data_IF_752971703935
#
_entry.id   IF_752971703935
#
_cell.length_a   1.000
_cell.length_b   1.000
_cell.length_c   1.000
_cell.angle_alpha   90.00
_cell.angle_beta   90.00
_cell.angle_gamma   90.00
#
_symmetry.space_group_name_H-M   'P 1'
#
loop_
_entity.id
_entity.type
_entity.pdbx_description
1 polymer ?
#
# COMPACT_ATOMS: atom_id res chain seq x y z
N UNK A 1 1.87 4.00 -22.86
CA UNK A 1 3.50 3.58 -22.67
C UNK A 1 4.75 4.34 -22.12
N UNK A 2 3.91 5.61 -21.41
CA UNK A 2 5.00 5.87 -20.53
C UNK A 2 4.83 5.49 -19.02
N UNK A 3 3.45 5.40 -18.81
CA UNK A 3 3.33 4.79 -17.46
C UNK A 3 4.13 3.21 -17.05
N UNK A 4 3.87 2.49 -18.33
CA UNK A 4 4.11 1.16 -18.07
C UNK A 4 6.08 1.12 -17.98
N UNK A 5 6.48 2.07 -18.40
CA UNK A 5 8.23 2.01 -19.19
C UNK A 5 8.27 3.07 -17.51
N UNK A 6 7.60 3.95 -16.52
CA UNK A 6 7.81 3.90 -15.08
C UNK A 6 7.89 3.37 -14.16
N UNK A 7 6.43 2.08 -14.55
CA UNK A 7 5.94 0.66 -13.95
C UNK A 7 7.72 0.15 -13.58
N UNK A 8 8.08 -0.29 -15.33
CA UNK A 8 9.04 -1.07 -15.17
C UNK A 8 10.38 -0.53 -14.62
N UNK A 9 10.84 0.63 -14.92
CA UNK A 9 11.88 1.42 -14.25
C UNK A 9 12.02 0.92 -12.60
N UNK A 10 10.90 1.41 -12.01
CA UNK A 10 10.76 1.46 -10.43
C UNK A 10 10.58 -0.21 -10.09
N UNK A 11 10.40 -1.32 -10.84
CA UNK A 11 10.36 -2.28 -10.38
C UNK A 11 11.89 -2.91 -10.55
N UNK A 12 13.21 -2.44 -11.36
CA UNK A 12 14.10 -2.57 -11.54
C UNK A 12 15.41 -1.89 -10.19
N UNK A 13 14.70 -0.66 -9.89
CA UNK A 13 14.87 0.01 -8.73
C UNK A 13 15.09 -0.88 -7.71
N UNK A 14 13.67 -1.33 -7.29
CA UNK A 14 13.88 -1.96 -5.77
C UNK A 14 14.46 -3.61 -6.04
N UNK A 15 14.26 -3.93 -7.03
CA UNK A 15 14.84 -5.43 -7.14
C UNK A 15 16.15 -5.27 -7.15
N UNK A 16 17.21 -3.85 -7.52
CA UNK A 16 18.46 -3.57 -6.87
C UNK A 16 18.81 -3.30 -5.79
N UNK A 17 17.92 -2.75 -5.05
CA UNK A 17 17.92 -2.23 -3.91
C UNK A 17 17.66 -3.81 -2.60
N UNK A 18 16.67 -4.24 -3.33
CA UNK A 18 16.62 -5.80 -2.48
C UNK A 18 18.08 -6.59 -2.69
N UNK A 19 18.50 -6.55 -3.97
CA UNK A 19 19.52 -7.58 -3.94
C UNK A 19 20.98 -6.98 -3.25
N UNK A 20 20.95 -5.49 -3.21
CA UNK A 20 22.08 -5.30 -2.70
C UNK A 20 22.27 -5.26 -1.33
N UNK A 21 21.09 -5.05 -0.69
CA UNK A 21 20.40 -5.21 0.85
C UNK A 21 20.87 -6.69 1.37
N UNK A 22 20.68 -7.36 0.39
CA UNK A 22 20.74 -8.63 0.91
C UNK A 22 22.46 -8.91 1.03
N UNK A 23 22.82 -8.65 -0.11
CA UNK A 23 24.35 -8.68 -0.61
C UNK A 23 25.16 -8.04 1.11
N UNK A 24 24.66 -7.28 1.43
CA UNK A 24 25.12 -5.94 2.76
C UNK A 24 24.61 -7.04 4.05
N UNK A 25 24.10 -7.19 3.80
CA UNK A 25 23.05 -8.15 5.14
C UNK A 25 24.21 -9.82 5.14
N UNK A 26 24.75 -9.76 4.52
CA UNK A 26 25.53 -11.16 4.31
C UNK A 26 26.83 -10.80 4.92
N UNK A 27 27.36 -9.22 4.89
CA UNK A 27 28.26 -9.16 5.56
C UNK A 27 27.85 -9.03 7.01
N UNK A 28 27.50 -7.95 7.27
CA UNK A 28 26.79 -7.33 8.26
C UNK A 28 25.07 -7.60 8.63
N UNK A 29 24.78 -8.55 9.31
CA UNK A 29 23.54 -8.92 9.86
C UNK A 29 22.24 -8.10 10.13
N UNK A 30 23.57 -7.02 11.72
CA UNK A 30 23.10 -6.42 12.46
C UNK A 30 22.74 -4.86 11.99
N UNK A 31 22.97 -4.67 10.92
CA UNK A 31 22.84 -3.44 10.17
C UNK A 31 20.90 -2.86 10.02
N UNK A 32 20.83 -2.46 11.52
CA UNK A 32 19.17 -2.17 11.27
C UNK A 32 18.46 -0.96 10.10
N UNK A 33 19.45 -0.28 8.98
CA UNK A 33 19.58 0.86 8.57
C UNK A 33 19.35 -0.32 7.00
N UNK A 34 20.13 -1.16 7.11
CA UNK A 34 20.01 -2.08 5.73
C UNK A 34 18.37 -3.10 5.87
N UNK A 35 19.12 -3.72 6.69
CA UNK A 35 17.34 -4.12 7.34
C UNK A 35 16.37 -3.85 6.70
N UNK A 36 16.22 -2.26 7.11
CA UNK A 36 14.98 -1.49 6.69
C UNK A 36 14.64 -1.21 5.32
N UNK A 37 15.89 -0.99 5.20
CA UNK A 37 15.72 -0.70 3.25
C UNK A 37 15.40 -1.78 2.91
N UNK A 38 16.16 -2.92 3.30
CA UNK A 38 15.44 -4.42 2.31
C UNK A 38 14.10 -4.29 2.32
N UNK A 39 13.50 -4.83 3.72
CA UNK A 39 12.09 -4.54 4.21
C UNK A 39 11.03 -3.78 3.17
N UNK A 40 11.59 -2.36 2.69
CA UNK A 40 11.14 -1.52 1.72
C UNK A 40 11.23 -1.89 0.87
N UNK A 41 12.22 -2.34 0.40
CA UNK A 41 12.00 -2.61 -0.74
C UNK A 41 11.20 -4.18 -1.25
N UNK A 42 11.21 -5.15 -0.41
CA UNK A 42 10.01 -6.30 -0.39
C UNK A 42 8.67 -5.66 -0.57
N UNK A 43 8.68 -4.58 0.11
CA UNK A 43 6.91 -3.91 0.30
C UNK A 43 7.02 -3.64 -0.90
N UNK A 44 7.89 -2.93 -1.97
CA UNK A 44 7.27 -2.04 -3.34
C UNK A 44 7.37 -3.19 -4.26
N UNK A 45 8.23 -4.12 -3.80
CA UNK A 45 8.32 -5.60 -5.11
C UNK A 45 6.94 -5.99 -4.85
N UNK A 46 6.07 -6.25 -3.65
CA UNK A 46 4.92 -7.26 -3.45
C UNK A 46 3.57 -6.46 -4.27
N UNK A 47 4.10 -4.86 -4.86
CA UNK A 47 2.86 -4.88 -5.37
C UNK A 47 2.71 -4.90 -7.07
N UNK A 48 3.87 -5.56 -7.55
CA UNK A 48 4.19 -5.88 -9.18
C UNK A 48 3.64 -7.23 -8.98
N UNK A 49 3.86 -8.09 -8.20
CA UNK A 49 3.64 -9.72 -8.37
C UNK A 49 2.04 -10.23 -8.56
N UNK A 50 2.00 -11.76 -8.45
CA UNK A 50 0.50 -12.05 -8.45
C UNK A 50 0.22 -12.19 -6.47
N UNK A 51 -1.16 -12.63 -6.05
CA UNK A 51 -1.32 -12.29 -4.79
C UNK A 51 -0.14 -13.09 -3.77
N UNK A 52 0.16 -14.74 -4.79
CA UNK A 52 0.76 -15.71 -3.56
C UNK A 52 2.36 -15.01 -3.51
N UNK A 53 2.78 -14.34 -4.99
CA UNK A 53 4.33 -13.80 -4.37
C UNK A 53 4.24 -12.40 -3.54
N UNK A 54 3.22 -11.47 -4.10
CA UNK A 54 3.17 -10.32 -3.43
C UNK A 54 2.80 -11.32 -1.34
N UNK A 55 2.13 -12.18 -1.01
CA UNK A 55 1.73 -12.10 -0.38
C UNK A 55 2.97 -13.10 0.56
N UNK A 56 3.86 -13.49 -0.38
CA UNK A 56 5.33 -14.02 0.01
C UNK A 56 6.53 -12.74 0.54
N UNK A 57 6.44 -12.07 -0.01
CA UNK A 57 7.44 -10.62 -0.13
C UNK A 57 7.26 -9.79 0.78
N UNK A 58 5.78 -9.81 1.32
CA UNK A 58 5.22 -9.34 1.83
C UNK A 58 5.26 -9.79 3.75
N UNK A 59 5.34 -11.04 3.82
CA UNK A 59 6.07 -12.01 4.72
C UNK A 59 7.40 -11.48 5.18
N UNK A 60 8.51 -11.77 3.97
CA UNK A 60 9.56 -11.28 4.18
C UNK A 60 10.19 -10.01 4.42
N UNK A 61 9.21 -9.40 4.18
CA UNK A 61 9.41 -7.46 4.39
C UNK A 61 9.08 -7.28 5.81
N UNK A 62 8.01 -8.01 6.69
CA UNK A 62 8.05 -7.87 7.69
C UNK A 62 9.03 -8.78 8.08
N UNK A 63 9.36 -9.65 8.43
CA UNK A 63 10.71 -10.84 9.12
C UNK A 63 12.02 -9.58 9.00
N UNK A 64 12.06 -8.87 7.79
CA UNK A 64 13.38 -8.26 7.94
C UNK A 64 13.29 -6.16 9.03
N UNK A 65 11.91 -6.26 8.81
CA UNK A 65 11.61 -5.06 9.58
C UNK A 65 11.19 -5.82 11.02
N UNK A 66 11.01 -6.56 11.51
CA UNK A 66 10.99 -6.64 12.58
C UNK A 66 12.62 -7.08 13.29
N UNK A 67 13.37 -8.14 12.58
CA UNK A 67 14.82 -7.49 12.89
C UNK A 67 15.33 -6.36 13.25
N UNK A 68 15.38 -5.53 11.99
CA UNK A 68 15.81 -3.89 12.39
C UNK A 68 14.99 -3.85 13.42
N UNK A 69 14.06 -3.61 13.92
CA UNK A 69 13.29 -3.37 15.34
C UNK A 69 14.37 -4.35 16.41
N UNK A 70 14.15 -5.14 16.22
CA UNK A 70 14.94 -5.86 17.04
C UNK A 70 16.37 -5.27 17.78
N UNK A 71 16.93 -4.64 16.60
CA UNK A 71 18.33 -4.28 16.80
C UNK A 71 18.26 -2.67 17.01
N UNK A 72 17.20 -2.05 16.44
CA UNK A 72 16.96 -1.20 17.03
C UNK A 72 15.84 -0.43 17.07
N UNK A 73 14.80 -0.17 18.37
CA UNK A 73 13.24 -0.12 18.51
C UNK A 73 13.16 0.90 18.08
N UNK A 74 14.34 1.70 18.11
CA UNK A 74 12.89 3.79 17.85
C UNK A 74 13.37 3.84 16.33
N UNK A 75 13.56 3.07 15.51
CA UNK A 75 13.87 2.64 14.24
C UNK A 75 12.64 3.40 13.26
N UNK A 76 12.04 4.80 13.32
CA UNK A 76 11.12 5.29 13.19
C UNK A 76 10.55 4.24 11.18
N UNK A 77 11.80 4.45 10.80
CA UNK A 77 11.48 4.23 9.15
C UNK A 77 11.22 2.98 9.25
N UNK A 78 11.38 1.75 9.54
CA UNK A 78 11.22 0.59 10.05
C UNK A 78 9.92 0.54 10.61
N UNK A 79 9.44 1.01 11.41
CA UNK A 79 8.33 1.06 12.26
C UNK A 79 6.91 1.50 11.01
N UNK A 80 7.62 2.39 10.46
CA UNK A 80 6.75 3.08 9.45
C UNK A 80 6.37 2.41 8.26
N UNK A 81 7.22 1.52 7.94
CA UNK A 81 7.51 0.26 6.27
C UNK A 81 6.86 -0.80 7.13
N UNK A 82 7.02 -1.02 8.50
CA UNK A 82 5.92 -2.50 9.19
C UNK A 82 4.59 -1.90 9.24
N UNK A 83 4.33 -0.56 9.39
CA UNK A 83 2.43 -0.40 9.60
C UNK A 83 2.19 -0.51 8.08
N UNK A 84 2.86 -0.18 7.05
CA UNK A 84 2.63 -0.04 5.71
C UNK A 84 2.39 -1.69 5.04
N UNK A 85 3.35 -2.37 5.73
CA UNK A 85 3.22 -3.96 5.18
C UNK A 85 2.17 -4.97 5.85
N UNK A 86 2.25 -4.08 7.05
CA UNK A 86 0.80 -5.01 7.70
C UNK A 86 -0.72 -4.53 7.32
N UNK A 87 -0.73 -3.41 6.44
CA UNK A 87 -1.81 -2.47 5.53
C UNK A 87 -1.96 -3.40 4.46
N UNK A 88 -0.79 -3.22 3.67
CA UNK A 88 -0.92 -3.95 2.62
C UNK A 88 -1.15 -5.50 2.77
N UNK A 89 -1.11 -6.52 3.11
CA UNK A 89 -1.34 -7.67 4.02
C UNK A 89 -2.56 -7.29 4.50
N UNK A 90 -3.16 -6.76 5.31
CA UNK A 90 -5.09 -6.53 5.67
C UNK A 90 -5.78 -6.78 4.00
N UNK A 91 -5.15 -5.58 3.32
CA UNK A 91 -5.79 -5.75 1.79
C UNK A 91 -6.23 -7.15 1.17
N UNK A 92 -4.63 -8.19 1.27
CA UNK A 92 -4.92 -9.16 0.75
C UNK A 92 -5.79 -10.46 1.75
N UNK A 93 -6.03 -9.72 2.70
CA UNK A 93 -6.17 -11.03 3.45
C UNK A 93 -8.11 -10.87 3.68
N UNK A 94 -8.84 -11.73 2.98
CA UNK A 94 -10.26 -12.35 2.93
C UNK A 94 -11.04 -12.32 4.22
N UNK A 95 -10.25 -12.95 4.86
CA UNK A 95 -10.91 -12.86 6.36
C UNK A 95 -11.02 -11.99 7.15
N UNK A 96 -12.23 -11.09 7.47
CA UNK A 96 -12.42 -10.00 8.18
C UNK A 96 -11.72 -9.32 9.31
N UNK A 97 -12.09 -10.31 10.08
CA UNK A 97 -11.48 -10.56 11.43
C UNK A 97 -9.95 -10.60 11.50
N UNK A 98 -9.32 -11.35 10.23
CA UNK A 98 -8.16 -11.67 10.33
C UNK A 98 -7.11 -9.87 10.00
N UNK A 99 -8.11 -9.90 9.28
CA UNK A 99 -7.68 -8.52 7.86
C UNK A 99 -7.44 -7.08 9.23
N UNK A 100 -8.67 -7.00 10.03
CA UNK A 100 -8.84 -6.26 10.84
C UNK A 100 -7.00 -6.23 12.36
N UNK A 101 -6.82 -7.65 12.62
CA UNK A 101 -5.71 -7.76 13.46
C UNK A 101 -4.93 -7.22 12.71
N UNK A 102 -4.63 -7.42 11.45
CA UNK A 102 -3.53 -6.24 10.61
C UNK A 102 -3.55 -5.11 10.85
N UNK A 103 -4.58 -4.30 10.21
CA UNK A 103 -4.98 -2.91 10.81
C UNK A 103 -4.35 -2.40 11.83
N UNK A 104 -4.86 -3.41 13.29
CA UNK A 104 -4.97 -2.91 14.04
C UNK A 104 -3.23 -3.23 14.64
N UNK A 105 -2.81 -3.48 14.13
CA UNK A 105 -0.89 -3.81 14.26
C UNK A 105 -0.52 -2.27 13.12
N UNK A 106 -0.90 -2.54 11.86
CA UNK A 106 -0.48 -1.51 11.14
C UNK A 106 -0.56 -0.16 12.13
N UNK A 107 -1.73 0.59 12.71
CA UNK A 107 -1.97 1.63 13.18
C UNK A 107 -0.96 1.90 14.35
N UNK A 108 -0.76 1.35 15.36
CA UNK A 108 0.17 0.78 16.42
C UNK A 108 1.69 0.75 15.87
N UNK A 109 1.90 0.53 14.81
CA UNK A 109 3.31 0.78 13.60
C UNK A 109 3.52 2.21 13.61
N UNK A 110 2.17 2.80 13.10
CA UNK A 110 2.62 4.14 12.17
C UNK A 110 2.49 5.17 13.97
N UNK A 111 1.71 4.79 14.59
CA UNK A 111 1.78 5.90 15.94
C UNK A 111 3.15 5.69 16.68
N UNK A 112 3.53 4.68 17.06
CA UNK A 112 5.57 4.67 17.04
C UNK A 112 6.14 5.26 16.72
N UNK A 113 5.91 5.25 14.73
CA UNK A 113 6.76 5.94 13.94
C UNK A 113 6.39 7.48 14.02
N UNK A 114 5.34 7.74 14.65
CA UNK A 114 5.10 9.85 14.98
C UNK A 114 5.22 9.74 16.15
N UNK A 115 5.48 8.88 17.24
CA UNK A 115 5.90 9.16 18.35
C UNK A 115 7.53 9.41 18.27
N UNK A 116 8.15 8.71 17.88
CA UNK A 116 9.24 8.70 17.57
C UNK A 116 10.46 9.72 16.42
N UNK A 117 9.48 9.74 15.37
CA UNK A 117 9.68 11.26 14.98
C UNK A 117 7.96 11.83 14.24
N UNK A 118 8.03 12.60 15.67
CA UNK A 118 6.16 13.68 15.38
C UNK A 118 6.42 14.67 13.96
N UNK A 119 7.73 15.09 13.40
CA UNK A 119 7.33 16.12 12.82
C UNK A 119 7.35 15.28 11.27
N UNK A 120 7.57 13.80 11.09
CA UNK A 120 7.54 13.56 9.89
C UNK A 120 5.84 13.42 9.52
N UNK A 121 5.60 14.19 8.38
CA UNK A 121 3.62 14.68 7.76
C UNK A 121 3.57 12.81 6.65
N UNK A 122 4.76 12.34 6.10
CA UNK A 122 4.05 11.07 6.10
C UNK A 122 3.48 10.27 7.06
N UNK A 123 4.13 9.98 8.15
CA UNK A 123 3.81 8.92 9.21
C UNK A 123 2.73 9.88 9.71
N UNK A 124 2.44 10.94 9.89
CA UNK A 124 0.98 11.36 10.25
C UNK A 124 -0.03 11.32 9.42
N UNK A 125 0.26 11.41 8.08
CA UNK A 125 -0.79 10.86 6.44
C UNK A 125 -0.98 9.31 6.81
N UNK A 126 -0.14 8.35 7.18
CA UNK A 126 -0.32 7.37 6.97
C UNK A 126 -1.42 6.88 7.98
N UNK A 127 -0.66 7.09 9.27
CA UNK A 127 -1.85 6.86 10.45
C UNK A 127 -3.45 7.60 10.34
N UNK A 128 -3.64 8.42 9.66
CA UNK A 128 -4.95 8.73 9.16
C UNK A 128 -5.46 7.86 7.86
N UNK A 129 -4.88 7.25 7.68
CA UNK A 129 -5.17 7.10 6.20
C UNK A 129 -5.21 5.32 6.65
N UNK A 130 -4.85 4.78 7.56
CA UNK A 130 -4.65 3.83 8.54
C UNK A 130 -6.18 3.28 9.19
N UNK A 131 -6.83 4.64 9.41
CA UNK A 131 -8.13 4.68 9.93
C UNK A 131 -9.18 4.23 8.99
N UNK A 132 -8.90 5.49 7.84
CA UNK A 132 -9.82 5.18 6.89
C UNK A 132 -9.65 4.17 6.11
N UNK A 133 -9.10 3.03 5.93
CA UNK A 133 -8.41 1.67 5.22
C UNK A 133 -9.28 0.89 5.86
N UNK A 134 -8.81 0.65 7.09
CA UNK A 134 -9.99 -0.06 8.51
C UNK A 134 -11.38 0.17 7.79
N UNK A 135 -11.89 1.52 7.89
CA UNK A 135 -13.52 1.47 7.61
C UNK A 135 -13.78 1.33 6.25
N UNK A 136 -12.90 1.32 5.57
CA UNK A 136 -13.59 0.50 4.24
C UNK A 136 -13.51 -0.68 4.02
N UNK A 137 -12.46 -1.54 4.21
CA UNK A 137 -12.16 -2.57 4.88
C UNK A 137 -13.65 -3.38 5.47
N UNK A 138 -14.21 -2.50 6.24
CA UNK A 138 -15.54 -2.98 7.16
C UNK A 138 -16.62 -2.80 5.97
N UNK A 139 -16.69 -1.56 5.69
CA UNK A 139 -18.38 -0.99 4.41
C UNK A 139 -18.12 -2.51 3.32
N UNK A 140 -16.77 -3.12 2.63
CA UNK A 140 -16.49 -3.75 1.68
C UNK A 140 -17.50 -5.62 2.31
N UNK A 141 -16.80 -5.65 3.66
CA UNK A 141 -17.40 -6.90 3.58
C UNK A 141 -19.05 -6.78 4.06
N UNK A 142 -19.43 -5.69 5.08
CA UNK A 142 -20.36 -5.22 5.40
C UNK A 142 -21.73 -5.20 3.98
N UNK A 143 -21.84 -4.75 2.78
CA UNK A 143 -22.32 -4.21 1.77
C UNK A 143 -22.24 -5.33 0.40
N UNK A 144 -21.76 -6.97 1.27
CA UNK A 144 -20.99 -7.92 0.23
C UNK A 144 -20.32 -7.37 -1.46
N UNK A 145 -19.54 -6.38 -0.82
CA UNK A 145 -18.54 -6.47 -2.54
C UNK A 145 -18.50 -4.44 -2.03
N UNK A 146 -17.16 -4.41 -3.37
CA UNK A 146 -16.39 -2.90 -3.50
C UNK A 146 -17.83 -2.36 -4.35
N UNK A 147 -18.70 -2.70 -5.16
CA UNK A 147 -19.69 -2.46 -5.86
C UNK A 147 -20.51 -1.85 -5.17
N UNK A 148 -21.05 -1.51 -4.23
CA UNK A 148 -21.96 -1.07 -3.35
C UNK A 148 -21.30 0.76 -2.49
N UNK A 149 -20.23 0.31 -2.26
CA UNK A 149 -19.87 1.15 -1.25
C UNK A 149 -18.88 2.43 -2.81
N UNK A 150 -19.29 2.07 -3.60
CA UNK A 150 -18.75 3.25 -4.87
C UNK A 150 -20.09 3.83 -4.14
N UNK A 151 -21.28 4.12 -3.79
CA UNK A 151 -22.26 4.53 -4.32
C UNK A 151 -22.36 5.81 -2.83
N UNK A 152 -21.81 5.15 -2.11
CA UNK A 152 -22.00 6.20 -0.65
C UNK A 152 -21.21 7.28 -0.63
N UNK A 153 -20.28 7.34 -1.48
CA UNK A 153 -19.25 8.48 -2.13
C UNK A 153 -19.34 9.41 -2.50
N UNK A 154 -20.62 9.01 -3.34
CA UNK A 154 -21.00 9.80 -4.48
C UNK A 154 -22.38 11.02 -4.45
N UNK A 155 -22.75 11.10 -3.14
CA UNK A 155 -23.82 12.00 -2.74
C UNK A 155 -22.97 13.00 -2.43
N UNK A 156 -22.57 14.19 -2.56
CA UNK A 156 -22.51 15.53 -1.96
C UNK A 156 -22.47 16.68 -3.62
N UNK A 157 -23.69 17.06 -3.58
CA UNK A 157 -24.12 18.08 -4.74
C UNK A 157 -23.28 19.34 -4.03
N UNK A 158 -22.78 20.44 -5.25
CA UNK A 158 -22.42 21.92 -4.72
C UNK A 158 -22.38 22.15 -6.24
N UNK A 159 -22.60 23.78 -6.55
CA UNK A 159 -23.17 24.07 -7.50
C UNK A 159 -21.78 24.88 -8.47
N UNK A 160 -22.37 24.84 -9.53
CA UNK A 160 -21.39 25.83 -10.75
C UNK A 160 -21.21 26.96 -10.23
N UNK A 161 -19.94 27.82 -10.35
CA UNK A 161 -20.12 28.52 -11.27
C UNK A 161 -18.24 29.24 -11.55
N UNK A 162 -18.22 30.24 -12.64
CA UNK A 162 -16.65 30.38 -12.91
C UNK A 162 -16.07 31.65 -12.83
N UNK A 163 -15.11 31.36 -12.57
CA UNK A 163 -14.20 32.73 -12.53
C UNK A 163 -12.57 32.63 -12.71
N UNK A 164 -12.26 33.48 -13.64
CA UNK A 164 -10.62 33.27 -14.09
C UNK A 164 -9.40 34.17 -13.48
N UNK A 165 -8.20 33.70 -13.66
CA UNK A 165 -7.29 34.07 -12.75
C UNK A 165 -6.11 33.18 -13.02
N UNK A 166 -4.90 34.04 -13.01
CA UNK A 166 -3.37 33.79 -13.89
C UNK A 166 -2.95 33.07 -12.67
N UNK A 167 -1.62 32.36 -13.22
CA UNK A 167 -0.35 32.34 -12.50
C UNK A 167 -0.37 31.08 -11.72
N UNK A 168 1.36 30.62 -12.40
CA UNK A 168 1.68 29.81 -11.46
C UNK A 168 1.77 28.30 -11.81
N UNK A 169 2.35 27.54 -12.26
CA UNK A 169 2.65 26.55 -12.47
C UNK A 169 3.68 26.23 -11.23
N UNK A 170 3.08 25.02 -10.21
CA UNK A 170 4.14 24.28 -9.65
C UNK A 170 3.17 23.36 -9.13
N UNK A 171 3.72 21.94 -9.14
CA UNK A 171 3.08 20.29 -9.26
C UNK A 171 2.61 20.04 -10.10
N UNK A 172 2.98 19.63 -10.72
CA UNK A 172 3.30 18.12 -11.37
C UNK A 172 3.77 16.99 -10.84
N UNK A 173 4.36 17.19 -9.82
CA UNK A 173 4.60 15.69 -9.03
C UNK A 173 4.13 15.11 -7.85
N UNK A 174 3.41 16.09 -7.45
CA UNK A 174 2.46 15.77 -5.92
C UNK A 174 1.04 15.27 -6.81
N UNK A 175 0.99 14.83 -8.20
CA UNK A 175 -0.13 14.21 -8.87
C UNK A 175 0.16 12.68 -8.85
N UNK A 176 1.12 12.11 -8.61
CA UNK A 176 1.40 10.40 -9.07
C UNK A 176 1.83 10.07 -7.53
N UNK A 177 2.66 11.19 -6.25
CA UNK A 177 2.75 10.34 -5.03
C UNK A 177 1.60 9.84 -4.21
N UNK A 178 0.33 10.38 -4.87
CA UNK A 178 -0.80 10.69 -3.94
C UNK A 178 -1.14 8.74 -4.42
N UNK A 179 -1.37 8.71 -5.79
CA UNK A 179 -1.92 7.34 -6.41
C UNK A 179 -1.52 6.33 -6.34
N UNK A 180 -0.37 6.38 -5.82
CA UNK A 180 0.05 4.73 -5.98
C UNK A 180 -0.17 3.68 -5.01
N UNK A 181 -0.57 4.29 -3.74
CA UNK A 181 -0.91 3.54 -2.30
C UNK A 181 -2.22 3.52 -2.64
N UNK A 182 -3.27 4.25 -3.36
CA UNK A 182 -4.82 4.28 -3.36
C UNK A 182 -5.09 3.10 -4.31
N UNK A 183 -4.57 2.95 -5.62
CA UNK A 183 -4.85 2.66 -6.95
C UNK A 183 -4.60 1.03 -6.29
N UNK A 184 -3.86 0.68 -5.81
CA UNK A 184 -3.09 -0.87 -5.19
C UNK A 184 -4.58 -1.53 -4.76
N UNK A 185 -4.95 -1.03 -3.78
CA UNK A 185 -6.34 -1.24 -3.18
C UNK A 185 -7.35 -1.52 -4.14
N UNK A 186 -7.82 -1.12 -5.20
CA UNK A 186 -8.76 -0.98 -6.17
C UNK A 186 -8.32 -2.13 -7.35
N UNK A 187 -7.05 -2.20 -7.86
CA UNK A 187 -6.40 -2.62 -9.07
C UNK A 187 -6.54 -3.84 -8.49
N UNK A 188 -6.75 -5.12 -7.82
CA UNK A 188 -6.54 -6.33 -7.68
C UNK A 188 -7.99 -7.07 -7.63
N UNK A 189 -9.23 -5.98 -7.06
CA UNK A 189 -10.39 -6.51 -7.32
C UNK A 189 -11.21 -6.19 -8.83
N UNK A 190 -10.54 -5.84 -9.37
CA UNK A 190 -10.98 -5.35 -10.88
C UNK A 190 -11.12 -6.36 -11.68
N UNK A 191 -9.62 -6.99 -11.40
CA UNK A 191 -9.63 -8.54 -12.30
C UNK A 191 -10.37 -9.70 -12.32
N UNK A 192 -11.38 -9.52 -10.95
CA UNK A 192 -12.30 -11.13 -10.38
C UNK A 192 -13.32 -10.93 -11.23
N UNK A 193 -13.82 -9.35 -11.39
CA UNK A 193 -15.04 -8.94 -12.15
C UNK A 193 -15.38 -9.27 -13.52
N UNK A 194 -14.23 -9.24 -14.10
CA UNK A 194 -14.54 -9.63 -15.81
C UNK A 194 -14.39 -11.05 -16.01
N UNK A 195 -14.09 -12.10 -15.34
CA UNK A 195 -13.71 -13.76 -15.86
C UNK A 195 -14.77 -14.19 -16.23
N UNK A 196 -16.04 -13.78 -15.85
CA UNK A 196 -17.75 -14.36 -15.62
C UNK A 196 -18.38 -13.92 -16.34
N UNK A 197 -18.46 -13.21 -17.35
CA UNK A 197 -19.40 -12.47 -18.39
C UNK A 197 -19.77 -13.10 -19.64
N UNK A 198 -18.20 -13.39 -20.43
CA UNK A 198 -18.32 -13.77 -21.59
C UNK A 198 -18.29 -15.06 -22.39
N UNK A 199 -19.13 -15.59 -21.60
CA UNK A 199 -19.98 -17.22 -22.15
C UNK A 199 -21.38 -16.55 -22.87
N UNK A 200 -21.26 -16.88 -24.47
CA UNK A 200 -22.39 -16.55 -24.81
C UNK A 200 -23.81 -17.28 -25.02
N UNK A 201 -24.84 -16.91 -25.15
CA UNK A 201 -26.56 -17.89 -25.11
C UNK A 201 -26.39 -19.14 -26.32
N UNK A 202 -26.24 -19.99 -25.83
CA UNK A 202 -26.71 -20.96 -26.97
C UNK A 202 -27.66 -20.73 -27.64
N UNK A 203 -27.51 -21.19 -29.29
CA UNK A 203 -28.77 -20.80 -29.73
C UNK A 203 -29.90 -21.48 -29.92
N UNK A 204 -30.95 -20.64 -30.19
CA UNK A 204 -32.28 -21.08 -29.83
C UNK A 204 -32.68 -22.57 -31.24
N UNK A 205 -33.23 -23.57 -30.83
CA UNK A 205 -33.16 -24.32 -32.43
C UNK A 205 -34.56 -24.44 -32.17
#
# INVERSE_FOLDING_TARGET
MEAAQNDLERLMIFEHARITAEAEYAKNPTDADNLTRWGGALLELSQFGDINESKKMLRDAVSKLDEALTINPAKHEALWCLGNAHTANAFLTPDHDEAKVKFDKATQCFEKAVEECPGNEHYLQSLAQCAKATELHKDIHAHGGLSQAQQTLGGGSAPSSSAKGSGKSKNSDLKYDIFGWVILAVGLIAWIGMAKSNVPPPPTR
#
